data_IF_321451818963
#
_entry.id   IF_321451818963
#
_cell.length_a   1.000
_cell.length_b   1.000
_cell.length_c   1.000
_cell.angle_alpha   90.00
_cell.angle_beta   90.00
_cell.angle_gamma   90.00
#
_symmetry.space_group_name_H-M   'P 1'
#
loop_
_entity.id
_entity.type
_entity.pdbx_description
1 polymer ?
#
# COMPACT_ATOMS: atom_id res chain seq x y z
N UNK A 1 -15.16 -8.83 -16.84
CA UNK A 1 -15.60 -9.29 -15.46
C UNK A 1 -14.73 -7.85 -14.68
N UNK A 2 -15.11 -6.91 -14.11
CA UNK A 2 -14.50 -5.77 -13.72
C UNK A 2 -13.60 -6.41 -12.72
N UNK A 3 -12.63 -6.35 -11.97
CA UNK A 3 -11.82 -6.59 -10.86
C UNK A 3 -11.44 -5.16 -10.37
N UNK A 4 -11.96 -4.76 -8.69
CA UNK A 4 -12.21 -4.35 -8.12
C UNK A 4 -10.31 -3.92 -7.79
N UNK A 5 -10.00 -2.83 -8.14
CA UNK A 5 -8.81 -2.50 -7.16
C UNK A 5 -9.10 -1.09 -6.34
N UNK A 6 -8.23 -0.74 -5.37
CA UNK A 6 -8.10 -0.02 -4.88
C UNK A 6 -6.51 -0.06 -3.97
N UNK A 7 -6.38 1.52 -4.02
CA UNK A 7 -5.35 1.96 -3.59
C UNK A 7 -5.28 3.54 -2.38
N UNK A 8 -4.68 3.40 -1.29
CA UNK A 8 -4.44 4.56 -0.43
C UNK A 8 -3.24 5.34 -0.92
N UNK A 9 -3.63 6.99 -1.77
CA UNK A 9 -2.59 7.69 -2.21
C UNK A 9 -2.34 8.37 -1.37
N UNK A 10 -1.10 8.46 -0.55
CA UNK A 10 -0.39 9.63 0.17
C UNK A 10 0.88 9.97 -0.24
N UNK A 11 0.78 11.78 -0.50
CA UNK A 11 1.80 12.88 -1.20
C UNK A 11 3.01 12.62 -0.10
N UNK A 12 4.10 12.38 -0.07
CA UNK A 12 5.39 12.49 0.40
C UNK A 12 6.18 13.46 -0.67
N UNK A 13 6.09 15.10 -0.20
CA UNK A 13 7.49 15.74 -1.12
C UNK A 13 7.04 15.54 -2.61
N UNK A 14 8.41 14.88 -3.16
CA UNK A 14 7.68 14.98 -5.07
C UNK A 14 7.36 13.60 -5.31
N UNK A 15 7.05 12.63 -4.27
CA UNK A 15 6.68 11.04 -4.51
C UNK A 15 5.15 10.91 -3.85
N UNK A 16 4.58 9.71 -4.37
CA UNK A 16 3.64 9.29 -3.85
C UNK A 16 3.89 7.94 -3.28
N UNK A 17 3.24 7.37 -1.66
CA UNK A 17 3.07 6.27 -1.46
C UNK A 17 1.87 5.67 -1.51
N UNK A 18 1.84 4.53 -2.12
CA UNK A 18 0.65 3.76 -2.80
C UNK A 18 0.18 2.73 -2.22
N UNK A 19 -0.40 2.11 -1.06
CA UNK A 19 -0.43 1.00 -0.61
C UNK A 19 -2.04 0.54 -0.92
N UNK A 20 -1.44 -0.43 -1.98
CA UNK A 20 -2.75 -1.26 -2.37
C UNK A 20 -3.61 -2.47 -1.63
N UNK A 21 -4.11 -3.16 -2.03
CA UNK A 21 -5.04 -4.30 -1.29
C UNK A 21 -4.17 -5.07 -1.50
N UNK A 22 -3.27 -5.37 -2.81
CA UNK A 22 -2.50 -6.95 -2.29
C UNK A 22 -1.42 -6.36 -1.23
N UNK A 23 -1.23 -5.40 -0.70
CA UNK A 23 -0.37 -5.46 0.98
C UNK A 23 0.70 -5.02 0.33
N UNK A 24 0.97 -4.14 -0.66
CA UNK A 24 2.53 -4.08 -1.28
C UNK A 24 2.23 -2.58 -0.79
N UNK A 25 3.47 -1.81 -0.67
CA UNK A 25 3.77 -0.25 -0.16
C UNK A 25 4.66 0.15 -1.71
N UNK A 26 4.22 0.94 -2.86
CA UNK A 26 4.55 1.53 -3.92
C UNK A 26 4.93 2.53 -3.45
N UNK A 27 6.20 3.12 -4.14
CA UNK A 27 7.03 4.60 -4.11
C UNK A 27 6.97 4.98 -5.55
N UNK A 28 6.01 5.70 -6.05
CA UNK A 28 5.89 6.46 -7.42
C UNK A 28 5.98 7.89 -7.45
N UNK A 29 6.43 8.77 -9.15
CA UNK A 29 6.07 9.88 -9.25
C UNK A 29 4.83 9.56 -10.14
N UNK A 30 4.03 10.30 -10.11
CA UNK A 30 2.55 10.82 -10.61
C UNK A 30 2.67 12.20 -11.24
N UNK A 31 2.32 12.06 -12.64
CA UNK A 31 2.35 13.46 -13.21
C UNK A 31 1.59 13.52 -14.85
N UNK A 32 1.23 14.42 -15.25
CA UNK A 32 0.58 15.01 -16.61
C UNK A 32 1.20 13.82 -17.63
N UNK A 33 2.47 13.27 -17.30
CA UNK A 33 2.82 12.42 -18.81
C UNK A 33 3.00 10.59 -17.76
N UNK A 34 2.43 10.78 -16.70
CA UNK A 34 1.64 9.66 -16.50
C UNK A 34 2.41 8.71 -15.05
N UNK A 35 2.59 7.57 -14.83
CA UNK A 35 2.96 7.09 -13.76
C UNK A 35 4.47 6.68 -13.97
N UNK A 36 5.39 7.23 -13.13
CA UNK A 36 6.73 6.09 -12.95
C UNK A 36 6.39 5.66 -11.86
N UNK A 37 6.66 4.31 -11.32
CA UNK A 37 7.33 3.28 -9.94
C UNK A 37 8.95 3.88 -9.74
N UNK A 38 8.91 4.17 -8.69
CA UNK A 38 10.11 4.18 -7.82
C UNK A 38 10.63 2.73 -7.51
N UNK A 39 9.88 1.93 -6.53
CA UNK A 39 10.36 1.25 -5.74
C UNK A 39 8.85 0.62 -5.21
N UNK A 40 8.74 -0.94 -5.15
CA UNK A 40 7.74 -1.29 -4.81
C UNK A 40 7.90 -3.21 -3.80
N UNK A 41 7.21 -2.83 -2.77
CA UNK A 41 7.74 -3.76 -1.66
C UNK A 41 6.50 -4.25 -1.19
N UNK A 42 6.71 -6.11 -0.60
CA UNK A 42 5.43 -6.09 0.22
C UNK A 42 5.66 -5.83 1.43
N UNK A 43 4.74 -5.39 1.66
CA UNK A 43 4.14 -4.31 3.37
C UNK A 43 3.62 -5.60 4.39
N UNK A 44 3.09 -5.87 3.72
CA UNK A 44 1.72 -6.58 4.94
C UNK A 44 0.96 -7.79 4.48
N UNK A 45 0.65 -8.85 4.68
CA UNK A 45 -0.34 -9.64 3.72
C UNK A 45 -1.69 -9.76 3.93
N UNK A 46 -2.41 -9.42 2.84
CA UNK A 46 -3.78 -9.68 2.94
C UNK A 46 -4.80 -10.43 3.43
N UNK A 47 -5.16 -10.56 4.05
CA UNK A 47 -6.09 -11.34 5.14
C UNK A 47 -7.56 -11.07 5.00
N UNK A 48 -8.29 -10.13 4.73
CA UNK A 48 -9.80 -9.81 4.47
C UNK A 48 -10.48 -10.52 3.44
N UNK A 49 -11.57 -10.84 3.48
CA UNK A 49 -12.12 -11.61 3.09
C UNK A 49 -12.53 -10.47 1.55
N UNK A 50 -12.12 -10.38 0.46
CA UNK A 50 -12.74 -9.45 -0.44
C UNK A 50 -13.84 -8.99 -1.24
N UNK A 51 -14.44 -10.58 -1.05
CA UNK A 51 -15.92 -11.00 -1.42
C UNK A 51 -16.31 -11.80 -2.94
N UNK A 52 -16.94 -11.80 -3.62
CA UNK A 52 -16.98 -12.96 -5.01
C UNK A 52 -16.61 -12.17 -5.76
N UNK A 53 -15.77 -10.63 -5.89
CA UNK A 53 -15.47 -10.07 -7.27
C UNK A 53 -14.11 -9.86 -7.10
N UNK A 54 -13.57 -10.57 -6.57
CA UNK A 54 -11.62 -10.11 -6.86
C UNK A 54 -11.07 -11.94 -7.17
N UNK A 55 -10.29 -11.38 -7.94
CA UNK A 55 -9.10 -13.11 -8.42
C UNK A 55 -8.41 -13.21 -7.08
N UNK A 56 -7.31 -12.64 -5.96
CA UNK A 56 -6.91 -13.14 -5.37
C UNK A 56 -7.62 -13.42 -3.83
N UNK A 57 -9.06 -13.61 -3.77
CA UNK A 57 -9.73 -13.78 -2.61
C UNK A 57 -9.27 -12.97 -1.35
N UNK A 58 -8.07 -12.55 -1.06
CA UNK A 58 -8.20 -11.54 0.50
C UNK A 58 -7.78 -10.00 -0.59
N UNK A 59 -8.28 -8.75 0.79
CA UNK A 59 -7.47 -7.70 0.50
C UNK A 59 -6.95 -7.23 1.65
N UNK A 60 -6.14 -6.06 1.62
CA UNK A 60 -5.89 -5.37 2.62
C UNK A 60 -6.94 -4.15 2.55
N UNK A 61 -7.66 -3.60 3.42
CA UNK A 61 -8.89 -2.44 3.37
C UNK A 61 -7.75 -1.69 4.31
N UNK A 62 -7.26 -1.30 4.81
CA UNK A 62 -6.79 -0.74 5.87
C UNK A 62 -5.58 0.39 5.34
N UNK A 63 -6.11 1.48 5.45
CA UNK A 63 -5.27 2.78 5.13
C UNK A 63 -4.43 3.03 6.29
N UNK A 64 -3.11 2.96 5.93
CA UNK A 64 -1.90 3.35 6.77
C UNK A 64 -1.73 3.95 7.42
N UNK A 65 -0.85 4.31 8.41
CA UNK A 65 -0.67 5.68 9.15
C UNK A 65 0.66 6.15 9.14
N UNK A 66 1.13 6.83 8.98
CA UNK A 66 2.57 7.87 8.46
C UNK A 66 2.79 8.63 9.87
N UNK A 67 3.87 8.30 10.70
CA UNK A 67 4.18 9.06 11.77
C UNK A 67 5.49 8.73 11.91
N UNK A 68 6.36 9.82 12.64
CA UNK A 68 7.74 9.13 12.97
C UNK A 68 8.44 8.67 12.01
N UNK A 69 8.67 8.71 11.21
CA UNK A 69 9.68 8.38 9.99
C UNK A 69 9.27 6.47 9.90
N UNK A 70 7.70 6.17 10.82
CA UNK A 70 7.27 4.83 10.44
C UNK A 70 6.19 4.65 9.60
N UNK A 71 5.91 3.72 8.80
CA UNK A 71 4.67 3.38 8.34
C UNK A 71 3.99 2.42 9.39
N UNK A 72 2.99 2.54 9.48
CA UNK A 72 1.87 1.42 10.49
C UNK A 72 0.66 0.78 9.48
N UNK A 73 1.32 0.00 9.31
CA UNK A 73 0.12 -1.24 8.90
C UNK A 73 -0.54 -2.20 9.57
N UNK A 74 -2.15 -2.07 9.14
CA UNK A 74 -2.47 -3.48 9.85
C UNK A 74 -3.26 -4.10 9.01
N UNK A 75 -3.57 -5.39 9.35
CA UNK A 75 -4.37 -6.66 8.66
C UNK A 75 -5.31 -7.35 9.79
N UNK A 76 -6.35 -8.74 9.49
CA UNK A 76 -6.93 -9.17 10.20
C UNK A 76 -5.88 -9.90 11.74
N UNK A 77 -5.23 -9.74 11.07
CA UNK A 77 -3.98 -10.98 11.98
C UNK A 77 -3.04 -10.30 12.93
N UNK A 78 -2.23 -9.14 12.12
CA UNK A 78 -1.28 -8.44 12.93
C UNK A 78 -1.37 -6.63 12.60
N UNK A 79 -0.85 -5.56 13.57
CA UNK A 79 -0.44 -4.56 13.25
C UNK A 79 1.12 -4.48 13.30
N UNK A 80 1.68 -3.75 12.14
CA UNK A 80 3.10 -3.62 12.28
C UNK A 80 3.63 -2.12 12.07
N UNK A 81 4.56 -2.00 12.49
CA UNK A 81 5.63 -0.53 12.43
C UNK A 81 6.99 -0.91 11.65
N UNK A 82 7.03 -0.33 10.56
CA UNK A 82 8.33 -0.34 9.94
C UNK A 82 8.93 0.51 9.49
N UNK A 83 10.01 0.62 10.07
CA UNK A 83 10.41 2.31 9.96
C UNK A 83 11.21 2.58 8.32
N UNK A 84 11.02 3.74 8.00
CA UNK A 84 11.14 4.23 6.44
C UNK A 84 12.37 5.53 6.07
N UNK A 85 12.97 5.20 7.37
CA UNK A 85 14.46 5.49 7.15
C UNK A 85 15.44 4.98 6.14
N UNK A 86 16.90 5.71 6.01
CA UNK A 86 17.47 4.96 5.03
C UNK A 86 18.29 3.68 6.14
N UNK A 87 18.49 3.34 5.57
CA UNK A 87 19.93 2.03 5.84
C UNK A 87 20.50 2.59 6.33
N UNK A 88 21.32 2.25 7.66
CA UNK A 88 22.39 2.64 8.47
C UNK A 88 23.46 2.42 7.40
#
# INVERSE_FOLDING_TARGET
MTLGASGFIVRNGDRYFINNDRGELIIAKLSPGGYQEISRTSLIKPTSNSGNRRELGAANWSHPAYANRNIVARNDEEIISLSLEKPR
#
